data_IF_057784946882
#
_entry.id   IF_057784946882
#
_cell.length_a   1.000
_cell.length_b   1.000
_cell.length_c   1.000
_cell.angle_alpha   90.00
_cell.angle_beta   90.00
_cell.angle_gamma   90.00
#
_symmetry.space_group_name_H-M   'P 1'
#
loop_
_entity.id
_entity.type
_entity.pdbx_description
1 polymer ?
#
# COMPACT_ATOMS: atom_id res chain seq x y z
N UNK A 1 1.14 12.64 11.60
CA UNK A 1 1.71 12.78 10.05
C UNK A 1 1.08 11.99 9.49
N UNK A 2 -0.03 11.63 8.37
CA UNK A 2 -0.38 11.07 7.70
C UNK A 2 0.14 11.04 6.21
N UNK A 3 0.89 10.21 5.77
CA UNK A 3 1.11 9.52 5.17
C UNK A 3 0.71 9.60 3.64
N UNK A 4 0.20 10.41 3.16
CA UNK A 4 -0.67 10.59 1.74
C UNK A 4 0.27 10.51 0.40
N UNK A 5 0.05 9.30 0.62
CA UNK A 5 0.27 8.42 -0.99
C UNK A 5 -0.32 8.92 -2.46
N UNK A 6 0.25 9.18 -3.56
CA UNK A 6 -0.77 9.58 -4.52
C UNK A 6 -1.37 10.71 -4.85
N UNK A 7 -1.27 11.91 -3.76
CA UNK A 7 -1.55 13.48 -4.26
C UNK A 7 -0.71 14.34 -4.82
N UNK A 8 -0.51 14.67 -5.83
CA UNK A 8 0.49 15.48 -6.60
C UNK A 8 0.12 16.98 -5.89
N UNK A 9 1.04 16.55 -4.58
CA UNK A 9 1.09 17.92 -4.13
C UNK A 9 1.71 19.43 -4.95
N UNK A 10 1.15 19.99 -5.34
CA UNK A 10 2.06 20.88 -6.31
C UNK A 10 2.37 21.79 -5.38
N UNK A 11 3.93 21.32 -4.36
CA UNK A 11 5.04 22.15 -4.49
C UNK A 11 6.24 21.86 -3.73
N UNK A 12 7.40 21.90 -4.51
CA UNK A 12 8.68 21.15 -3.92
C UNK A 12 8.98 21.69 -2.67
N UNK A 13 8.04 20.67 -1.49
CA UNK A 13 8.70 21.19 -0.15
C UNK A 13 9.49 19.95 0.20
N UNK A 14 10.67 20.50 0.44
CA UNK A 14 12.10 19.14 1.07
C UNK A 14 11.36 18.35 2.24
N UNK A 15 11.00 19.07 2.94
CA UNK A 15 10.95 18.71 4.48
C UNK A 15 9.51 17.58 4.05
N UNK A 16 8.80 17.14 3.21
CA UNK A 16 7.92 15.94 3.23
C UNK A 16 8.86 14.84 2.28
N UNK A 17 9.81 14.87 1.80
CA UNK A 17 10.50 13.83 1.04
C UNK A 17 11.64 13.11 1.98
N UNK A 18 11.49 14.07 3.46
CA UNK A 18 12.97 13.35 4.45
C UNK A 18 12.42 12.20 5.15
N UNK A 19 11.31 12.09 5.35
CA UNK A 19 10.43 11.19 6.40
C UNK A 19 10.53 9.60 5.88
N UNK A 20 11.40 9.46 4.72
CA UNK A 20 11.18 8.18 4.10
C UNK A 20 13.28 7.87 4.38
N UNK A 21 13.48 8.65 4.22
CA UNK A 21 15.10 8.56 4.82
C UNK A 21 15.02 8.04 6.20
N UNK A 22 14.83 7.11 6.33
CA UNK A 22 15.61 6.00 7.81
C UNK A 22 17.17 5.85 6.98
N UNK A 23 17.77 6.64 8.07
CA UNK A 23 19.37 6.68 7.44
C UNK A 23 20.06 5.38 8.30
N UNK A 24 19.82 4.10 7.49
CA UNK A 24 21.10 3.28 7.99
C UNK A 24 21.88 3.68 6.46
N UNK A 25 23.22 4.32 7.34
CA UNK A 25 24.30 4.43 6.56
C UNK A 25 24.68 3.28 6.21
N UNK A 26 24.59 2.49 4.82
CA UNK A 26 25.17 1.92 3.98
C UNK A 26 26.58 2.59 3.81
N UNK A 27 27.67 1.54 4.75
CA UNK A 27 28.75 2.04 4.37
C UNK A 27 29.31 1.74 3.09
N UNK A 28 29.87 2.80 2.06
CA UNK A 28 30.39 2.52 0.41
C UNK A 28 31.40 1.30 0.47
N UNK A 29 32.23 0.97 1.60
CA UNK A 29 33.13 0.14 1.39
C UNK A 29 32.82 -1.13 2.03
N UNK A 30 31.54 -1.69 2.02
CA UNK A 30 31.41 -3.43 2.16
C UNK A 30 30.52 -4.14 0.56
N UNK A 31 30.70 -3.23 -0.35
CA UNK A 31 30.11 -3.77 -1.03
C UNK A 31 31.28 -4.63 -2.01
N UNK A 32 30.99 -6.16 -1.92
CA UNK A 32 32.36 -7.00 -1.87
C UNK A 32 31.58 -7.46 -3.43
N UNK A 33 32.79 -7.31 -3.83
CA UNK A 33 32.75 -7.18 -5.83
C UNK A 33 33.34 -8.75 -6.56
N UNK A 34 32.86 -9.64 -5.14
CA UNK A 34 32.93 -10.96 -5.94
C UNK A 34 31.69 -12.02 -5.87
N UNK A 35 30.87 -10.87 -6.10
CA UNK A 35 29.39 -12.02 -6.44
C UNK A 35 29.17 -11.86 -7.93
N UNK A 36 30.14 -13.41 -8.31
CA UNK A 36 30.17 -13.46 -9.80
C UNK A 36 28.19 -13.49 -9.82
N UNK A 37 27.71 -13.28 -11.23
CA UNK A 37 26.26 -13.48 -11.34
C UNK A 37 26.00 -14.83 -11.65
N UNK A 38 25.01 -15.77 -10.67
CA UNK A 38 24.63 -17.23 -11.53
C UNK A 38 23.75 -17.51 -12.76
N UNK A 39 24.19 -16.23 -13.64
CA UNK A 39 23.21 -16.47 -14.68
C UNK A 39 24.22 -16.89 -15.67
N UNK A 40 23.63 -17.87 -16.41
CA UNK A 40 24.59 -18.58 -17.30
C UNK A 40 24.87 -17.31 -18.83
N UNK A 41 26.06 -17.47 -18.75
CA UNK A 41 26.69 -16.50 -19.68
C UNK A 41 25.62 -16.21 -21.23
N UNK A 42 24.86 -15.23 -21.27
CA UNK A 42 24.27 -14.83 -21.97
C UNK A 42 25.12 -13.45 -22.60
N UNK A 43 26.10 -13.99 -24.03
CA UNK A 43 27.01 -13.23 -24.64
C UNK A 43 25.73 -11.61 -25.05
N UNK A 44 25.56 -11.27 -24.05
CA UNK A 44 24.56 -9.84 -24.26
C UNK A 44 25.90 -9.25 -24.60
N UNK A 45 26.25 -8.09 -25.79
CA UNK A 45 27.48 -7.95 -25.99
C UNK A 45 27.48 -6.47 -24.79
N UNK A 46 28.94 -6.81 -23.94
CA UNK A 46 29.49 -5.63 -23.05
C UNK A 46 29.10 -4.58 -23.62
N UNK A 47 29.02 -3.70 -24.61
CA UNK A 47 29.18 -2.60 -25.05
C UNK A 47 27.64 -2.38 -25.05
N UNK A 48 26.79 -2.83 -25.09
CA UNK A 48 24.83 -2.78 -25.00
C UNK A 48 24.27 -2.52 -23.33
N UNK A 49 25.22 -3.60 -22.80
CA UNK A 49 25.05 -3.07 -21.37
C UNK A 49 25.38 -2.04 -21.01
N UNK A 50 27.01 -1.24 -21.32
CA UNK A 50 27.54 -0.22 -21.21
C UNK A 50 26.77 1.06 -21.43
N UNK A 51 26.34 0.96 -22.70
CA UNK A 51 25.27 2.49 -23.62
C UNK A 51 24.04 2.51 -22.39
N UNK A 52 23.68 1.11 -22.03
CA UNK A 52 22.37 1.08 -21.50
C UNK A 52 22.02 1.55 -19.81
N UNK A 53 23.66 1.58 -19.38
CA UNK A 53 24.16 1.87 -18.09
C UNK A 53 24.21 3.28 -18.37
N UNK A 54 25.21 3.96 -19.08
CA UNK A 54 25.15 5.16 -19.52
C UNK A 54 23.53 6.22 -19.57
N UNK A 55 23.09 5.80 -20.22
CA UNK A 55 21.94 6.26 -20.25
C UNK A 55 21.19 6.30 -19.26
N UNK A 56 21.16 5.28 -18.67
CA UNK A 56 20.54 5.02 -17.19
C UNK A 56 21.08 5.92 -15.99
N UNK A 57 22.12 6.17 -16.10
CA UNK A 57 22.92 7.03 -14.84
C UNK A 57 22.92 8.29 -15.93
N UNK A 58 23.06 8.89 -16.75
CA UNK A 58 22.48 10.21 -17.60
C UNK A 58 21.11 10.81 -17.37
N UNK A 59 20.13 9.86 -17.04
CA UNK A 59 18.46 9.90 -16.98
C UNK A 59 18.56 10.52 -15.39
N UNK A 60 18.99 9.69 -14.46
CA UNK A 60 18.63 9.45 -13.22
C UNK A 60 19.58 10.77 -12.43
N UNK A 61 21.06 11.13 -13.16
CA UNK A 61 21.71 12.32 -12.88
C UNK A 61 20.59 13.82 -13.15
N UNK A 62 20.12 13.40 -14.81
CA UNK A 62 18.94 14.83 -14.78
C UNK A 62 17.89 15.05 -13.89
N UNK A 63 17.35 13.53 -13.16
CA UNK A 63 16.20 14.17 -12.10
C UNK A 63 16.25 14.38 -11.04
N UNK A 64 17.77 14.60 -10.69
CA UNK A 64 18.90 14.99 -9.30
C UNK A 64 18.16 16.30 -8.95
N UNK A 65 17.60 16.40 -7.61
CA UNK A 65 17.31 17.65 -6.78
C UNK A 65 18.62 18.28 -7.13
N UNK A 66 18.12 19.72 -6.77
CA UNK A 66 19.67 20.63 -6.98
C UNK A 66 20.25 20.59 -5.11
N UNK A 67 19.49 19.97 -4.89
CA UNK A 67 19.70 19.79 -2.98
C UNK A 67 20.36 18.36 -3.22
N UNK A 68 20.63 17.41 -3.75
CA UNK A 68 21.33 16.02 -4.37
C UNK A 68 20.85 15.13 -4.15
N UNK A 69 19.65 15.12 -3.75
CA UNK A 69 18.62 14.16 -3.33
C UNK A 69 17.51 13.66 -4.60
N UNK A 70 17.39 11.96 -5.32
CA UNK A 70 15.93 12.30 -5.76
C UNK A 70 14.35 11.42 -5.49
N UNK A 71 13.72 12.09 -5.89
CA UNK A 71 12.25 11.79 -5.17
C UNK A 71 11.83 10.70 -6.27
N UNK A 72 10.61 9.61 -5.97
CA UNK A 72 10.40 8.59 -7.19
C UNK A 72 8.98 9.26 -6.42
N UNK A 73 8.13 8.77 -7.20
CA UNK A 73 6.60 8.83 -7.17
C UNK A 73 6.45 7.43 -7.12
N UNK A 74 5.72 7.23 -5.93
CA UNK A 74 5.39 5.64 -5.92
C UNK A 74 3.34 6.08 -6.13
N UNK A 75 2.87 5.13 -7.62
CA UNK A 75 1.63 5.32 -7.66
C UNK A 75 1.36 4.04 -6.85
N UNK A 76 0.50 4.45 -6.11
CA UNK A 76 -0.16 3.29 -4.94
C UNK A 76 -1.40 2.66 -5.27
N UNK A 77 -1.81 1.53 -4.66
CA UNK A 77 -3.25 1.04 -4.98
C UNK A 77 -4.15 1.83 -4.18
N UNK A 78 -5.59 1.51 -4.75
CA UNK A 78 -6.94 2.01 -4.18
C UNK A 78 -6.98 1.98 -2.72
N UNK A 79 -6.38 1.19 -2.05
CA UNK A 79 -6.16 0.60 -0.89
C UNK A 79 -5.85 1.71 0.30
N UNK A 80 -5.10 2.97 -0.28
CA UNK A 80 -4.50 3.89 0.89
C UNK A 80 -5.61 5.02 0.63
N UNK A 81 -6.00 5.32 0.02
CA UNK A 81 -7.49 6.22 -0.27
C UNK A 81 -8.76 5.70 0.53
N UNK A 82 -8.75 4.33 0.36
CA UNK A 82 -10.13 3.89 0.88
C UNK A 82 -10.13 3.84 2.04
N UNK A 83 -8.49 3.33 3.09
CA UNK A 83 -8.58 3.39 4.43
C UNK A 83 -8.73 5.08 4.92
N UNK A 84 -7.97 5.58 4.01
CA UNK A 84 -8.07 7.69 4.69
C UNK A 84 -9.42 7.74 4.90
N UNK A 85 -10.68 7.43 3.88
CA UNK A 85 -11.96 7.80 4.16
C UNK A 85 -12.71 6.57 5.43
N UNK A 86 -12.24 5.46 5.85
CA UNK A 86 -12.61 4.66 6.52
C UNK A 86 -12.41 5.42 8.11
N UNK A 87 -10.73 5.77 8.11
CA UNK A 87 -10.49 6.32 9.30
C UNK A 87 -11.03 7.90 9.72
N UNK A 88 -11.27 8.43 8.97
CA UNK A 88 -11.52 9.86 8.89
C UNK A 88 -13.08 9.69 8.95
N UNK A 89 -13.84 8.99 8.98
CA UNK A 89 -15.17 8.58 8.67
C UNK A 89 -15.46 7.99 9.85
N UNK A 90 -14.87 6.81 10.77
CA UNK A 90 -14.75 6.58 11.80
C UNK A 90 -14.34 7.44 12.80
N UNK A 91 -13.54 8.56 12.47
CA UNK A 91 -12.86 9.37 13.61
C UNK A 91 -14.18 10.68 13.59
N UNK A 92 -15.23 10.63 12.69
CA UNK A 92 -15.61 12.19 12.30
C UNK A 92 -14.84 13.40 11.87
N UNK A 93 -13.73 13.00 11.58
CA UNK A 93 -12.43 13.80 11.10
C UNK A 93 -12.25 14.09 9.52
N UNK A 94 -12.79 14.76 8.80
CA UNK A 94 -12.22 14.81 7.10
C UNK A 94 -12.55 16.07 6.43
N UNK A 95 -10.97 16.45 5.96
CA UNK A 95 -11.39 17.65 4.88
C UNK A 95 -12.37 16.69 3.69
N UNK A 96 -13.17 17.63 3.89
CA UNK A 96 -13.77 17.06 2.66
C UNK A 96 -13.23 17.12 1.14
N UNK A 97 -12.67 18.19 0.71
CA UNK A 97 -11.77 18.14 -0.26
C UNK A 97 -10.77 17.48 -0.56
N UNK A 98 -9.82 16.55 0.59
CA UNK A 98 -9.28 15.54 0.22
C UNK A 98 -9.41 14.16 0.31
N UNK A 99 -11.18 14.26 0.89
CA UNK A 99 -11.96 13.09 0.76
C UNK A 99 -12.41 13.02 -0.74
N UNK A 100 -12.74 13.56 -1.01
CA UNK A 100 -13.38 14.38 -2.73
C UNK A 100 -11.97 13.59 -3.34
N UNK A 101 -10.92 14.11 -3.55
CA UNK A 101 -9.62 13.63 -4.23
C UNK A 101 -9.24 12.04 -4.18
N UNK A 102 -9.42 11.59 -2.89
CA UNK A 102 -9.44 10.48 -2.77
C UNK A 102 -10.15 9.24 -3.46
N UNK A 103 -12.04 9.85 -3.41
CA UNK A 103 -12.74 9.06 -4.18
C UNK A 103 -12.60 9.24 -5.67
N UNK A 104 -12.20 10.75 -6.26
CA UNK A 104 -11.64 10.41 -7.72
C UNK A 104 -10.63 9.85 -7.91
N UNK A 105 -9.53 9.36 -7.16
CA UNK A 105 -8.15 8.54 -7.09
C UNK A 105 -8.97 6.89 -7.56
N UNK A 106 -9.90 6.91 -6.38
CA UNK A 106 -10.84 5.49 -6.55
C UNK A 106 -11.25 5.35 -7.61
N UNK A 107 -12.63 5.87 -8.50
CA UNK A 107 -12.51 5.98 -9.48
C UNK A 107 -12.10 5.54 -10.95
N UNK A 108 -10.70 6.24 -10.68
CA UNK A 108 -10.05 6.48 -12.05
C UNK A 108 -8.92 5.13 -11.97
N UNK A 109 -9.51 4.00 -11.24
CA UNK A 109 -8.35 3.20 -11.17
C UNK A 109 -9.19 1.73 -10.81
N UNK A 110 -10.65 2.55 -11.24
CA UNK A 110 -11.44 0.87 -11.43
C UNK A 110 -11.04 0.13 -12.65
N UNK A 111 -10.61 -0.98 -12.86
CA UNK A 111 -10.92 -2.23 -13.90
C UNK A 111 -12.05 -2.04 -14.75
N UNK A 112 -11.75 -2.70 -15.97
CA UNK A 112 -12.58 -2.80 -17.01
C UNK A 112 -13.68 -3.81 -16.23
N UNK A 113 -13.03 -4.96 -15.53
CA UNK A 113 -13.66 -5.76 -15.13
C UNK A 113 -14.99 -5.49 -13.68
N UNK A 114 -14.37 -4.07 -13.36
CA UNK A 114 -15.55 -3.58 -12.00
C UNK A 114 -14.33 -3.80 -11.08
N UNK A 115 -13.31 -4.64 -10.51
CA UNK A 115 -12.00 -4.25 -9.89
C UNK A 115 -11.63 -3.51 -9.59
N UNK A 116 -10.91 -3.47 -8.50
CA UNK A 116 -8.89 -2.82 -8.48
C UNK A 116 -8.04 -3.60 -8.23
N UNK A 117 -6.87 -3.37 -9.13
CA UNK A 117 -5.78 -3.82 -8.93
C UNK A 117 -4.43 -3.18 -8.13
N UNK A 118 -3.60 -4.29 -7.59
CA UNK A 118 -2.51 -3.42 -6.72
C UNK A 118 -1.53 -2.49 -7.42
N UNK A 119 -1.78 -2.58 -8.76
CA UNK A 119 -0.81 -1.75 -9.30
C UNK A 119 -1.67 -1.39 -10.55
N UNK A 120 -1.50 -0.21 -11.43
CA UNK A 120 -2.02 0.28 -13.03
C UNK A 120 -1.59 -1.16 -13.52
N UNK A 121 -2.58 -1.20 -14.07
CA UNK A 121 -2.91 -2.29 -15.10
C UNK A 121 -2.44 -3.86 -14.74
N UNK A 122 -2.53 -4.19 -13.73
CA UNK A 122 -2.28 -5.48 -13.27
C UNK A 122 -4.27 -5.82 -12.79
N UNK A 123 -4.09 -7.37 -12.26
CA UNK A 123 -5.63 -8.00 -11.94
C UNK A 123 -6.08 -7.76 -11.14
N UNK A 124 -7.70 -7.86 -10.70
CA UNK A 124 -8.43 -7.28 -9.46
C UNK A 124 -7.87 -7.89 -8.52
N UNK A 125 -8.24 -7.46 -7.51
CA UNK A 125 -8.45 -8.02 -6.48
C UNK A 125 -9.15 -8.15 -5.35
N UNK A 126 -9.78 -8.79 -4.45
CA UNK A 126 -10.64 -9.16 -4.00
C UNK A 126 -10.57 -8.12 -2.62
N UNK A 127 -9.96 -7.97 -2.21
CA UNK A 127 -9.70 -6.70 -0.84
C UNK A 127 -10.06 -5.46 -1.47
N UNK A 128 -9.04 -5.03 -2.30
CA UNK A 128 -9.31 -3.61 -2.87
C UNK A 128 -10.99 -3.77 -3.20
N UNK A 129 -11.12 -4.39 -4.28
CA UNK A 129 -12.78 -3.97 -4.76
C UNK A 129 -13.47 -4.10 -3.40
N UNK A 130 -13.38 -4.77 -2.16
CA UNK A 130 -14.30 -4.71 -1.43
C UNK A 130 -14.10 -3.26 -0.22
N UNK A 131 -12.94 -2.53 -0.15
CA UNK A 131 -12.66 -1.34 0.45
C UNK A 131 -13.10 -0.45 -0.10
N UNK A 132 -12.68 -0.28 -1.90
CA UNK A 132 -13.09 0.73 -2.52
C UNK A 132 -15.04 0.80 -2.80
N UNK A 133 -15.52 -0.20 -2.75
CA UNK A 133 -16.97 -0.36 -2.67
C UNK A 133 -17.23 0.64 -1.54
N UNK A 134 -17.00 -0.07 -0.22
CA UNK A 134 -17.24 0.84 0.86
C UNK A 134 -16.75 1.79 1.12
N UNK A 135 -16.36 2.48 0.65
CA UNK A 135 -15.66 3.56 0.47
C UNK A 135 -16.53 5.10 -0.38
N UNK A 136 -16.86 4.36 -1.28
CA UNK A 136 -17.69 4.91 -2.11
C UNK A 136 -19.25 4.96 -1.60
N UNK A 137 -19.59 3.84 -0.71
CA UNK A 137 -20.39 3.48 -0.05
C UNK A 137 -20.66 4.90 1.05
N UNK A 138 -19.45 4.84 1.79
CA UNK A 138 -19.53 5.75 2.98
C UNK A 138 -19.73 7.27 2.72
N UNK A 139 -19.25 7.69 1.94
CA UNK A 139 -19.47 9.06 0.62
C UNK A 139 -20.34 9.13 0.59
N UNK A 140 -21.40 8.55 0.44
CA UNK A 140 -22.93 9.11 0.02
C UNK A 140 -23.17 8.53 -1.29
N UNK A 141 -22.28 7.70 -2.13
CA UNK A 141 -22.64 7.15 -3.62
C UNK A 141 -23.76 5.96 -3.24
N UNK A 142 -24.53 6.05 -4.13
CA UNK A 142 -25.99 5.52 -4.19
C UNK A 142 -25.29 3.86 -4.82
N UNK A 143 -25.94 2.49 -4.46
CA UNK A 143 -25.88 1.85 -4.71
C UNK A 143 -26.09 0.79 -6.26
N UNK A 144 -26.59 2.21 -6.68
CA UNK A 144 -27.74 1.97 -8.34
C UNK A 144 -26.39 2.47 -9.40
N UNK A 145 -25.32 3.74 -8.57
CA UNK A 145 -24.44 4.08 -9.58
C UNK A 145 -23.28 2.50 -10.34
N UNK A 146 -23.83 2.82 -11.52
CA UNK A 146 -22.97 2.13 -12.71
C UNK A 146 -21.68 1.43 -12.11
N UNK A 147 -20.94 2.46 -11.46
CA UNK A 147 -19.42 2.24 -10.95
C UNK A 147 -20.13 1.17 -9.53
N UNK A 148 -20.76 0.99 -8.99
CA UNK A 148 -21.18 0.60 -7.63
C UNK A 148 -21.67 -0.66 -7.98
N UNK A 149 -22.30 -0.98 -9.64
CA UNK A 149 -23.39 -2.45 -9.45
C UNK A 149 -22.01 -3.09 -10.29
N UNK A 150 -21.44 -2.12 -10.90
CA UNK A 150 -19.90 -3.42 -11.86
C UNK A 150 -19.13 -4.25 -10.55
N UNK A 151 -18.73 -3.01 -9.93
CA UNK A 151 -18.22 -3.38 -8.37
C UNK A 151 -18.60 -4.53 -7.61
N UNK A 152 -20.20 -4.25 -7.48
CA UNK A 152 -20.76 -5.20 -6.55
C UNK A 152 -20.73 -6.56 -7.16
N UNK A 153 -20.77 -7.04 -8.71
CA UNK A 153 -21.08 -7.82 -9.31
C UNK A 153 -19.69 -8.79 -9.54
N UNK A 154 -18.87 -7.78 -9.78
CA UNK A 154 -17.45 -8.21 -9.55
C UNK A 154 -17.22 -9.41 -8.47
N UNK A 155 -17.42 -8.72 -7.55
CA UNK A 155 -17.00 -9.22 -5.57
C UNK A 155 -17.55 -10.14 -5.44
N UNK A 156 -19.18 -10.50 -5.79
CA UNK A 156 -19.89 -11.63 -5.71
C UNK A 156 -19.54 -12.40 -6.31
N UNK A 157 -19.21 -12.50 -7.45
CA UNK A 157 -18.41 -13.32 -8.52
C UNK A 157 -17.55 -13.75 -8.21
N UNK A 158 -16.51 -13.29 -7.45
CA UNK A 158 -15.20 -13.51 -6.84
C UNK A 158 -15.23 -14.02 -5.57
N UNK A 159 -16.56 -14.29 -4.72
CA UNK A 159 -16.21 -15.57 -3.59
C UNK A 159 -16.75 -13.80 -2.46
N UNK A 160 -17.00 -13.12 -2.99
CA UNK A 160 -17.13 -11.81 -1.58
C UNK A 160 -16.55 -11.41 -0.36
N UNK A 161 -16.98 -10.92 0.74
CA UNK A 161 -16.31 -10.69 1.76
C UNK A 161 -15.59 -11.78 2.34
N UNK A 162 -16.20 -12.96 2.23
CA UNK A 162 -15.30 -14.03 2.83
C UNK A 162 -14.27 -14.33 2.25
N UNK A 163 -13.52 -13.89 1.12
CA UNK A 163 -12.53 -14.38 0.16
C UNK A 163 -11.43 -13.36 1.06
N UNK A 164 -12.01 -11.94 1.44
CA UNK A 164 -11.09 -11.47 1.81
C UNK A 164 -10.16 -12.01 2.83
N UNK A 165 -8.69 -10.80 3.03
CA UNK A 165 -8.09 -11.25 3.86
C UNK A 165 -8.23 -10.49 5.29
N UNK A 166 -7.82 -11.01 6.35
CA UNK A 166 -7.96 -10.32 7.68
C UNK A 166 -8.26 -9.11 7.96
N UNK A 167 -7.32 -8.34 7.72
CA UNK A 167 -7.48 -7.06 7.64
C UNK A 167 -8.40 -6.14 6.83
N UNK A 168 -8.91 -6.95 5.90
CA UNK A 168 -9.72 -5.51 5.19
C UNK A 168 -11.11 -6.40 5.89
N UNK A 169 -11.31 -7.55 6.63
CA UNK A 169 -12.53 -7.89 7.27
C UNK A 169 -12.34 -7.45 8.71
N UNK A 170 -11.41 -6.90 8.85
CA UNK A 170 -11.13 -6.09 10.62
C UNK A 170 -11.70 -4.75 9.94
N UNK A 171 -11.36 -3.77 8.55
CA UNK A 171 -11.70 -2.66 8.74
C UNK A 171 -13.49 -2.63 8.44
N UNK A 172 -13.70 -3.56 7.57
CA UNK A 172 -15.49 -3.59 7.55
C UNK A 172 -16.00 -4.29 9.15
N UNK A 173 -15.33 -4.70 10.00
CA UNK A 173 -15.65 -4.98 11.47
C UNK A 173 -15.71 -3.22 12.27
N UNK A 174 -15.33 -3.05 12.34
CA UNK A 174 -14.99 -1.50 12.36
C UNK A 174 -15.79 -0.51 11.88
N UNK A 175 -16.41 -0.63 10.70
CA UNK A 175 -17.52 0.07 10.01
C UNK A 175 -18.80 -0.67 10.73
N UNK A 176 -18.64 -1.44 11.12
CA UNK A 176 -20.43 -2.27 11.62
C UNK A 176 -20.48 -3.28 10.63
N UNK A 177 -19.66 -3.41 9.00
CA UNK A 177 -20.31 -4.33 8.07
C UNK A 177 -19.96 -5.73 8.05
N UNK A 178 -19.08 -6.13 9.05
CA UNK A 178 -18.89 -8.00 9.64
C UNK A 178 -18.97 -8.11 10.87
N UNK A 179 -19.33 -9.49 11.42
CA UNK A 179 -19.00 -9.83 12.43
C UNK A 179 -17.43 -10.09 13.16
N UNK A 180 -17.60 -9.86 14.08
CA UNK A 180 -16.27 -9.69 15.02
C UNK A 180 -15.47 -11.09 15.10
N UNK A 181 -16.54 -11.99 15.60
CA UNK A 181 -16.75 -13.48 15.46
C UNK A 181 -16.04 -14.32 15.00
N UNK A 182 -16.51 -13.75 13.16
CA UNK A 182 -15.98 -14.22 12.26
C UNK A 182 -14.63 -13.83 11.64
N UNK A 183 -13.48 -13.40 12.29
CA UNK A 183 -12.05 -13.13 12.12
C UNK A 183 -11.49 -13.47 13.05
N UNK A 184 -10.37 -14.02 13.20
CA UNK A 184 -9.67 -14.91 13.60
C UNK A 184 -8.57 -13.95 14.78
N UNK A 185 -9.68 -14.46 15.87
CA UNK A 185 -8.80 -13.57 16.76
C UNK A 185 -7.24 -14.00 17.38
N UNK A 186 -6.61 -12.59 17.38
CA UNK A 186 -5.14 -12.52 18.01
C UNK A 186 -5.19 -12.29 19.46
N UNK A 187 -4.98 -13.53 20.45
CA UNK A 187 -4.85 -13.49 21.67
C UNK A 187 -3.99 -12.41 22.18
N UNK A 188 -4.18 -11.46 23.00
CA UNK A 188 -3.46 -10.75 23.62
C UNK A 188 -2.50 -10.92 24.41
N UNK A 189 -2.43 -12.39 25.30
CA UNK A 189 -1.46 -13.05 25.64
C UNK A 189 -0.01 -13.53 25.11
N UNK A 190 -0.02 -13.03 24.24
CA UNK A 190 1.07 -13.27 23.01
C UNK A 190 2.46 -12.36 23.36
N UNK A 191 1.87 -11.26 24.33
CA UNK A 191 2.59 -9.96 24.76
C UNK A 191 2.97 -10.65 26.17
N UNK A 192 2.65 -11.79 26.91
CA UNK A 192 2.92 -12.38 27.89
C UNK A 192 4.44 -13.23 28.36
N UNK A 193 4.59 -14.03 26.63
CA UNK A 193 5.46 -14.93 26.34
C UNK A 193 6.70 -14.26 26.91
N UNK A 194 7.91 -14.98 27.72
CA UNK A 194 9.31 -14.80 27.40
C UNK A 194 10.00 -14.84 26.89
N UNK A 195 11.19 -14.42 26.67
CA UNK A 195 12.20 -14.01 25.36
C UNK A 195 12.66 -15.31 25.36
N UNK A 196 12.39 -16.46 26.32
CA UNK A 196 13.10 -17.87 25.93
C UNK A 196 12.05 -19.02 25.54
N UNK A 197 11.09 -18.37 25.03
CA UNK A 197 9.46 -18.83 24.52
C UNK A 197 10.03 -19.68 23.29
N UNK A 198 9.75 -20.57 22.29
CA UNK A 198 10.11 -20.74 20.99
C UNK A 198 9.34 -19.54 20.27
N UNK A 199 8.23 -18.97 20.68
CA UNK A 199 7.38 -18.09 19.59
C UNK A 199 7.36 -16.81 20.98
N UNK A 200 7.96 -15.71 20.86
CA UNK A 200 7.97 -14.32 21.11
C UNK A 200 7.60 -13.29 20.77
N UNK A 201 7.26 -12.00 21.09
CA UNK A 201 6.83 -11.14 20.32
C UNK A 201 8.40 -9.96 19.68
N UNK A 202 9.36 -10.66 20.30
CA UNK A 202 10.73 -10.02 20.03
C UNK A 202 11.62 -10.40 19.20
N UNK A 203 11.30 -11.86 18.76
CA UNK A 203 11.45 -12.54 17.44
C UNK A 203 11.03 -11.72 16.32
N UNK A 204 9.67 -11.25 16.42
CA UNK A 204 9.46 -10.76 15.04
C UNK A 204 9.51 -8.88 15.02
N UNK A 205 9.31 -9.00 13.72
CA UNK A 205 9.81 -7.54 13.51
C UNK A 205 9.24 -6.72 13.90
N UNK A 206 10.09 -4.77 14.40
CA UNK A 206 9.31 -4.14 15.10
C UNK A 206 7.80 -3.49 14.13
N UNK A 207 8.12 -3.39 13.39
CA UNK A 207 6.93 -3.32 12.28
C UNK A 207 6.03 -4.00 12.52
N UNK A 208 6.26 -5.69 12.18
CA UNK A 208 4.61 -6.16 12.60
C UNK A 208 4.54 -6.30 13.98
N UNK A 209 5.30 -6.16 15.53
CA UNK A 209 4.66 -5.69 16.50
C UNK A 209 3.72 -4.71 16.92
N UNK A 210 4.20 -3.26 15.80
CA UNK A 210 3.49 -2.22 15.35
C UNK A 210 1.64 -2.64 14.98
N UNK A 211 2.16 -3.46 14.46
CA UNK A 211 0.54 -4.03 13.68
C UNK A 211 -0.14 -5.11 14.76
N UNK A 212 0.46 -6.18 14.96
CA UNK A 212 0.31 -7.09 15.57
C UNK A 212 -0.50 -6.95 17.10
N UNK A 213 0.00 -6.46 17.81
CA UNK A 213 -0.23 -5.55 19.37
C UNK A 213 -1.42 -4.72 19.25
N UNK A 214 -1.87 -3.63 18.72
CA UNK A 214 -2.54 -3.26 18.86
C UNK A 214 -4.06 -3.92 17.95
N UNK A 215 -3.93 -4.83 17.96
CA UNK A 215 -4.87 -5.53 16.75
C UNK A 215 -5.33 -6.77 17.90
N UNK A 216 -4.57 -7.15 18.59
CA UNK A 216 -4.99 -8.12 19.68
C UNK A 216 -5.79 -7.92 20.78
N UNK A 217 -5.73 -6.04 20.97
CA UNK A 217 -6.33 -5.52 21.70
C UNK A 217 -8.46 -5.91 21.48
#
# INVERSE_FOLDING_TARGET
SVVTAGFPLSGNDPSECLLFMSTSSINPKTVNQTAQPRFGRMDLGLEYVADGIARAKKWLLGQQHPDGYWCGELEADSMLESDYIFMHTLLGTGDPGKMERAINEILRHQNEDGGWSLYPGGPSNINYGVKAYLALKLMGWSKDHPVLVKAREWVLANGGVVKCNTFTKIYLCAMGQYEYDAVPAIPPEIVLFPNWFYFNIYEISSWSRGILVPLSI
#
